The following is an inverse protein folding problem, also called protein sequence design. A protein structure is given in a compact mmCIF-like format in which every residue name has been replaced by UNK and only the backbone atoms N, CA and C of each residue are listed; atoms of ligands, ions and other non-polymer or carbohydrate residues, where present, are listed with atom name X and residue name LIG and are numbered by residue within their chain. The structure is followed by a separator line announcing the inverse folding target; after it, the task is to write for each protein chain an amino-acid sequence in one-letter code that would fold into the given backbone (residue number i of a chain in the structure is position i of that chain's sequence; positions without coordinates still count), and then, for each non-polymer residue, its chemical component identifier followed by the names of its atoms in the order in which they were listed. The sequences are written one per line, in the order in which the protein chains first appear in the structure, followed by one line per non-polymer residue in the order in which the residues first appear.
data_IF_307025138379
#
_entry.id   IF_307025138379
#
_cell.length_a   1.000
_cell.length_b   1.000
_cell.length_c   1.000
_cell.angle_alpha   90.00
_cell.angle_beta   90.00
_cell.angle_gamma   90.00
#
_symmetry.space_group_name_H-M   'P 1'
#
loop_
_entity.id
_entity.type
_entity.pdbx_description
1 polymer ?
#
# COMPACT_ATOMS: atom_id res chain seq x y z
N UNK A 1 -7.14 12.56 -3.20
CA UNK A 1 -6.84 11.21 -4.57
C UNK A 1 -5.40 11.87 -5.90
N UNK A 2 -6.02 13.45 -6.25
CA UNK A 2 -5.00 13.32 -7.49
C UNK A 2 -3.77 14.34 -7.03
N UNK A 3 -3.49 14.56 -5.55
CA UNK A 3 -1.77 14.94 -5.04
C UNK A 3 -1.11 13.56 -5.23
N UNK A 4 -1.44 12.32 -4.90
CA UNK A 4 -0.49 11.67 -4.56
C UNK A 4 -0.39 10.64 -5.64
N UNK A 5 -1.50 10.77 -6.55
CA UNK A 5 -1.53 10.17 -8.12
C UNK A 5 -0.16 10.83 -8.54
N UNK A 6 -0.61 12.40 -8.77
CA UNK A 6 0.40 12.95 -9.65
C UNK A 6 2.12 12.81 -9.23
N UNK A 7 1.90 12.67 -7.66
CA UNK A 7 3.59 12.25 -7.33
C UNK A 7 3.57 10.67 -7.79
N UNK A 8 2.69 9.70 -7.69
CA UNK A 8 3.26 8.68 -8.16
C UNK A 8 4.03 8.47 -9.43
N UNK A 9 3.04 9.30 -10.38
CA UNK A 9 2.96 9.79 -11.35
C UNK A 9 4.88 10.59 -12.12
N UNK A 10 5.10 11.45 -10.70
CA UNK A 10 6.54 12.16 -11.23
C UNK A 10 7.83 10.94 -10.83
N UNK A 11 7.31 10.21 -9.84
CA UNK A 11 8.01 9.15 -9.07
C UNK A 11 8.61 8.45 -10.20
N UNK A 12 7.67 7.95 -11.03
CA UNK A 12 8.01 6.68 -11.90
C UNK A 12 8.62 7.05 -13.23
N UNK A 13 7.95 8.87 -13.37
CA UNK A 13 8.67 9.27 -14.64
C UNK A 13 10.14 9.92 -14.89
N UNK A 14 10.80 9.94 -13.10
CA UNK A 14 12.14 10.21 -12.73
C UNK A 14 12.85 9.14 -12.72
N UNK A 15 12.33 7.96 -12.66
CA UNK A 15 12.95 6.61 -12.43
C UNK A 15 13.00 5.84 -13.53
N UNK A 16 12.43 6.24 -15.11
CA UNK A 16 13.07 5.52 -16.24
C UNK A 16 13.73 4.93 -16.46
N UNK A 17 15.10 5.62 -16.37
CA UNK A 17 15.76 4.26 -16.50
C UNK A 17 16.64 3.92 -15.12
N UNK A 18 16.55 4.31 -14.40
CA UNK A 18 16.79 3.22 -13.02
C UNK A 18 16.79 2.25 -12.48
N UNK A 19 17.25 1.39 -11.79
CA UNK A 19 16.79 -0.19 -11.42
C UNK A 19 15.55 -0.37 -10.76
N UNK A 20 14.88 -1.61 -11.43
CA UNK A 20 13.64 -1.96 -11.26
C UNK A 20 13.28 -1.86 -9.10
N UNK A 21 14.34 -2.54 -8.66
CA UNK A 21 14.21 -2.21 -7.40
C UNK A 21 14.60 -0.75 -6.93
N UNK A 22 15.07 0.01 -6.76
CA UNK A 22 15.26 1.55 -6.53
C UNK A 22 13.71 2.43 -7.00
N UNK A 23 13.12 2.28 -7.95
CA UNK A 23 11.75 2.86 -8.36
C UNK A 23 10.68 2.36 -7.00
N UNK A 24 10.74 0.89 -7.31
CA UNK A 24 9.83 -0.12 -6.09
C UNK A 24 9.86 0.37 -4.89
N UNK A 25 11.30 0.66 -4.34
CA UNK A 25 11.71 1.43 -2.77
C UNK A 25 11.11 2.35 -2.79
N UNK A 26 10.94 3.73 -3.74
CA UNK A 26 10.79 4.98 -3.65
C UNK A 26 8.86 5.10 -3.93
N UNK A 27 8.78 3.76 -5.13
CA UNK A 27 6.71 4.17 -4.79
C UNK A 27 6.55 3.37 -3.39
N UNK A 28 6.75 2.50 -2.75
CA UNK A 28 6.58 2.05 -1.54
C UNK A 28 6.29 2.98 -0.50
N UNK A 29 7.91 3.98 -0.41
CA UNK A 29 7.98 4.71 0.73
C UNK A 29 6.75 5.74 0.46
N UNK A 30 5.89 6.01 -0.32
CA UNK A 30 4.95 7.67 -1.00
C UNK A 30 3.71 6.88 -0.70
N UNK A 31 3.54 5.14 -0.82
CA UNK A 31 2.00 4.87 -0.95
C UNK A 31 1.93 4.25 0.49
N UNK A 32 3.05 3.72 0.98
CA UNK A 32 2.92 3.28 2.72
C UNK A 32 2.29 4.47 3.22
N UNK A 33 3.42 5.64 2.96
CA UNK A 33 3.10 6.92 4.04
C UNK A 33 1.57 7.19 3.49
N UNK A 34 1.04 7.31 2.45
CA UNK A 34 -0.16 8.10 2.14
C UNK A 34 -1.41 7.07 3.03
N UNK A 35 -1.22 5.54 2.22
CA UNK A 35 -1.66 4.80 3.08
C UNK A 35 -2.25 4.35 4.46
N UNK A 36 -0.76 4.55 5.25
CA UNK A 36 -1.21 4.35 7.16
C UNK A 36 -1.82 5.79 7.44
N UNK A 37 -1.70 6.78 6.83
CA UNK A 37 -2.44 8.32 7.21
C UNK A 37 -3.83 7.89 6.97
N UNK A 38 -4.26 7.34 5.80
CA UNK A 38 -5.58 7.39 5.40
C UNK A 38 -6.36 5.91 5.71
N UNK A 39 -5.65 5.17 6.53
CA UNK A 39 -5.62 4.08 6.81
C UNK A 39 -7.20 3.54 7.88
N UNK A 40 -7.15 4.88 8.84
CA UNK A 40 -8.84 5.08 9.91
C UNK A 40 -10.00 5.68 9.12
N UNK A 41 -10.12 6.13 7.84
CA UNK A 41 -11.20 6.91 7.26
C UNK A 41 -12.00 5.92 6.16
N UNK A 42 -13.02 5.97 5.94
CA UNK A 42 -13.46 5.41 4.63
C UNK A 42 -12.59 5.63 3.49
N UNK A 43 -11.07 4.81 3.30
CA UNK A 43 -10.60 5.02 1.84
C UNK A 43 -10.60 3.98 1.21
N UNK A 44 -11.35 2.99 1.11
CA UNK A 44 -11.29 1.52 0.40
C UNK A 44 -11.41 1.75 -0.67
N UNK A 45 -12.35 2.85 -1.91
CA UNK A 45 -12.25 3.11 -3.00
C UNK A 45 -11.43 4.11 -3.60
N UNK A 46 -10.96 4.97 -2.50
CA UNK A 46 -9.49 5.61 -2.82
C UNK A 46 -8.51 5.02 -3.19
N UNK A 47 -8.31 4.25 -2.63
CA UNK A 47 -7.44 3.17 -2.06
C UNK A 47 -7.25 2.39 -3.84
N UNK A 48 -8.68 1.90 -4.14
CA UNK A 48 -8.71 0.96 -5.27
C UNK A 48 -8.17 1.89 -6.55
N UNK A 49 -8.36 3.47 -6.36
CA UNK A 49 -8.34 4.37 -7.75
C UNK A 49 -7.17 4.85 -7.55
N UNK A 50 -6.13 4.83 -6.78
CA UNK A 50 -5.18 4.98 -6.64
C UNK A 50 -3.81 3.52 -7.09
N UNK A 51 -4.49 2.70 -6.44
CA UNK A 51 -4.25 1.12 -7.40
C UNK A 51 -4.18 0.69 -8.72
N UNK A 52 -5.63 1.29 -9.25
CA UNK A 52 -5.59 1.40 -10.62
C UNK A 52 -4.60 2.35 -11.30
N UNK A 53 -4.11 3.39 -10.85
CA UNK A 53 -3.62 4.36 -11.38
C UNK A 53 -1.94 3.71 -11.75
N UNK A 54 -1.57 3.49 -10.40
CA UNK A 54 -0.44 3.13 -10.26
C UNK A 54 -0.14 1.79 -11.29
N UNK A 55 -1.04 0.61 -11.33
CA UNK A 55 -1.05 -0.21 -12.33
C UNK A 55 -0.98 0.20 -14.19
N UNK A 56 -1.74 1.13 -13.91
CA UNK A 56 -1.77 2.07 -15.40
C UNK A 56 -0.23 2.91 -15.81
N UNK A 57 0.05 3.88 -15.36
CA UNK A 57 1.28 4.13 -15.30
C UNK A 57 2.81 2.76 -15.30
N UNK A 58 2.52 2.06 -14.21
CA UNK A 58 3.69 1.24 -14.45
C UNK A 58 3.42 -0.05 -15.68
N UNK A 59 3.03 -0.21 -16.06
CA UNK A 59 1.98 -0.73 -17.62
C UNK A 59 3.06 -0.46 -18.50
N UNK A 60 2.41 0.90 -18.79
CA UNK A 60 2.77 2.46 -19.72
C UNK A 60 4.54 2.28 -19.73
N UNK A 61 5.11 1.95 -18.21
CA UNK A 61 6.16 2.42 -18.40
C UNK A 61 7.11 0.98 -18.96
N UNK A 62 6.78 0.05 -18.49
CA UNK A 62 7.08 -1.12 -18.88
C UNK A 62 6.98 -1.85 -20.23
N UNK A 63 5.54 -1.02 -20.91
CA UNK A 63 6.00 -1.33 -22.19
C UNK A 63 6.61 -0.65 -22.90
N UNK A 64 6.75 0.75 -22.70
CA UNK A 64 7.79 1.42 -22.93
C UNK A 64 9.61 1.16 -23.05
N UNK A 65 9.78 0.64 -21.93
CA UNK A 65 10.92 -0.06 -21.39
C UNK A 65 11.33 -1.20 -22.79
N UNK A 66 9.70 -2.06 -23.09
CA UNK A 66 10.58 -3.41 -23.62
C UNK A 66 9.69 -3.12 -24.63
N UNK A 67 9.88 -2.49 -25.73
CA UNK A 67 9.03 -2.53 -26.97
C UNK A 67 9.24 -3.73 -27.58
N UNK A 68 9.84 -3.90 -28.26
CA UNK A 68 10.01 -5.80 -28.55
C UNK A 68 9.69 -6.97 -27.92
N UNK A 69 8.44 -6.48 -26.65
CA UNK A 69 8.16 -7.46 -25.91
C UNK A 69 6.59 -7.73 -25.86
N UNK A 70 6.32 -8.71 -26.34
CA UNK A 70 4.57 -9.17 -26.43
C UNK A 70 4.17 -8.44 -24.72
N UNK A 71 3.00 -8.03 -24.77
CA UNK A 71 2.05 -7.80 -23.39
C UNK A 71 1.90 -8.92 -22.38
N UNK A 72 1.54 -10.23 -23.00
CA UNK A 72 1.36 -11.22 -22.11
C UNK A 72 2.81 -11.44 -22.01
N UNK A 73 3.81 -11.41 -22.65
CA UNK A 73 5.15 -11.82 -21.74
C UNK A 73 5.70 -10.83 -20.96
N UNK A 74 5.25 -9.56 -20.70
CA UNK A 74 5.33 -8.20 -19.63
C UNK A 74 4.54 -8.66 -18.69
N UNK A 75 3.28 -9.03 -18.59
CA UNK A 75 2.17 -9.59 -17.71
C UNK A 75 2.97 -10.90 -16.92
N UNK A 76 3.21 -11.46 -17.63
CA UNK A 76 4.05 -13.08 -16.86
C UNK A 76 5.21 -12.63 -16.08
N UNK A 77 6.09 -11.58 -16.53
CA UNK A 77 7.28 -11.31 -16.04
C UNK A 77 7.51 -10.23 -14.96
N UNK A 78 6.48 -9.53 -15.07
CA UNK A 78 5.90 -8.35 -13.93
C UNK A 78 5.18 -8.44 -13.06
N UNK A 79 4.15 -9.15 -13.28
CA UNK A 79 2.71 -9.41 -12.22
C UNK A 79 2.59 -10.86 -11.74
N UNK A 80 3.73 -11.55 -12.21
CA UNK A 80 3.53 -13.15 -11.84
C UNK A 80 4.51 -13.22 -11.18
N UNK A 81 5.94 -12.26 -11.09
CA UNK A 81 7.20 -13.11 -10.45
C UNK A 81 7.35 -12.87 -8.71
N UNK A 82 6.25 -12.37 -8.25
CA UNK A 82 5.41 -13.05 -7.00
C UNK A 82 4.40 -14.14 -6.82
N UNK A 83 4.76 -15.23 -6.58
CA UNK A 83 3.55 -16.30 -6.59
C UNK A 83 2.39 -15.76 -5.65
N UNK A 84 1.33 -15.15 -6.65
CA UNK A 84 -0.11 -15.18 -5.91
C UNK A 84 -0.70 -13.84 -5.99
N UNK A 85 -0.32 -12.78 -6.29
CA UNK A 85 -1.25 -11.47 -6.21
C UNK A 85 -1.21 -10.82 -7.27
N UNK A 86 -0.90 -10.61 -8.84
CA UNK A 86 -0.94 -9.79 -9.92
C UNK A 86 -0.83 -8.62 -9.15
N UNK A 87 0.32 -8.45 -8.59
CA UNK A 87 0.98 -7.24 -7.88
C UNK A 87 2.66 -6.86 -9.18
N UNK A 88 2.95 -5.99 -9.25
CA UNK A 88 3.98 -5.22 -9.83
C UNK A 88 5.47 -5.90 -9.39
N UNK A 89 6.15 -6.93 -9.61
CA UNK A 89 7.25 -7.34 -9.02
C UNK A 89 8.13 -7.51 -9.59
N UNK A 90 9.33 -7.73 -9.03
CA UNK A 90 10.60 -7.64 -10.04
C UNK A 90 11.85 -8.56 -9.30
N UNK A 91 12.37 -9.54 -9.71
CA UNK A 91 13.43 -10.22 -8.94
C UNK A 91 14.50 -10.05 -9.23
N UNK A 92 15.29 -9.94 -7.93
CA UNK A 92 16.88 -9.12 -8.30
C UNK A 92 18.11 -9.60 -7.63
N UNK A 93 19.01 -10.22 -8.44
CA UNK A 93 19.87 -11.02 -7.95
C UNK A 93 21.10 -10.20 -6.96
N UNK A 94 21.44 -10.44 -5.83
CA UNK A 94 22.25 -9.75 -5.00
C UNK A 94 23.33 -10.44 -4.75
N UNK A 95 24.49 -9.91 -4.31
CA UNK A 95 26.25 -10.25 -5.22
C UNK A 95 26.07 -11.40 -3.35
N UNK A 96 25.46 -11.57 -2.55
CA UNK A 96 25.73 -11.99 -1.18
C UNK A 96 24.59 -12.73 -0.63
N UNK A 97 23.59 -12.88 -1.46
CA UNK A 97 22.17 -13.37 -0.60
C UNK A 97 21.08 -13.84 -1.91
N UNK A 98 20.05 -14.80 -1.39
CA UNK A 98 19.59 -14.97 -2.84
C UNK A 98 18.82 -14.30 -3.09
N UNK A 99 18.10 -14.47 -4.20
CA UNK A 99 16.91 -13.71 -4.93
C UNK A 99 16.23 -12.92 -4.73
N UNK A 100 16.16 -11.37 -4.28
CA UNK A 100 14.61 -10.81 -3.38
C UNK A 100 13.76 -10.42 -4.64
N UNK A 101 12.53 -10.28 -3.84
CA UNK A 101 11.50 -10.28 -4.51
C UNK A 101 11.25 -8.92 -3.94
N UNK A 102 11.21 -7.51 -5.37
CA UNK A 102 10.65 -6.55 -4.85
C UNK A 102 9.25 -6.50 -4.95
N UNK A 103 8.47 -5.90 -4.21
CA UNK A 103 6.95 -5.63 -4.75
C UNK A 103 6.03 -3.96 -4.70
N UNK A 104 5.34 -3.69 -5.35
CA UNK A 104 4.90 -2.47 -5.20
C UNK A 104 3.89 -2.77 -3.96
N UNK A 105 3.91 -1.72 -3.38
CA UNK A 105 2.33 -1.85 -1.95
C UNK A 105 1.31 -2.07 -2.30
N UNK A 106 0.39 -2.70 -2.49
CA UNK A 106 -1.35 -2.31 -3.02
C UNK A 106 -1.96 -1.69 -1.51
N UNK A 107 -2.41 -0.57 -2.00
CA UNK A 107 -2.96 0.07 -0.82
C UNK A 107 -4.66 -0.46 -0.17
N UNK A 108 -5.24 -1.22 -1.32
CA UNK A 108 -6.39 -2.08 -0.85
C UNK A 108 -5.92 -3.20 0.22
N UNK A 109 -4.33 -3.93 0.03
CA UNK A 109 -4.39 -4.39 0.86
C UNK A 109 -3.89 -4.49 2.71
N UNK A 110 -3.93 -3.18 2.54
CA UNK A 110 -3.69 -1.97 3.63
C UNK A 110 -4.88 -2.53 4.83
N UNK A 111 -4.76 -3.00 5.82
CA UNK A 111 -5.86 -3.32 6.85
C UNK A 111 -6.28 -1.96 7.64
N UNK A 112 -8.00 -1.28 7.01
CA UNK A 112 -8.68 -0.15 7.73
C UNK A 112 -9.35 -0.75 8.74
N UNK A 113 -9.15 0.28 9.56
CA UNK A 113 -9.35 -0.28 11.08
C UNK A 113 -10.10 1.27 11.34
N UNK A 114 -11.36 1.15 12.31
CA UNK A 114 -12.03 2.25 12.50
C UNK A 114 -12.10 1.97 14.07
N UNK A 115 -11.71 3.76 15.00
CA UNK A 115 -11.76 4.01 16.26
C UNK A 115 -13.23 3.69 16.01
N UNK A 116 -13.75 3.18 17.40
CA UNK A 116 -14.78 2.86 18.38
C UNK A 116 -14.69 5.02 19.35
N UNK A 117 -15.64 5.20 18.98
CA UNK A 117 -16.07 6.41 19.40
C UNK A 117 -16.04 6.29 21.33
N UNK A 118 -16.07 6.99 22.12
CA UNK A 118 -16.07 6.97 23.60
C UNK A 118 -17.72 7.38 23.82
N UNK A 119 -18.35 6.37 24.59
CA UNK A 119 -19.55 6.27 25.08
C UNK A 119 -20.25 7.73 25.26
N UNK A 120 -21.27 8.69 24.79
CA UNK A 120 -20.92 9.90 25.57
C UNK A 120 -21.50 9.76 26.55
N UNK A 121 -22.28 9.00 27.54
CA UNK A 121 -22.49 8.99 29.24
C UNK A 121 -21.34 8.26 30.00
N UNK A 122 -20.16 7.71 29.35
CA UNK A 122 -19.10 7.25 30.34
C UNK A 122 -18.49 8.34 30.58
N UNK A 123 -18.52 8.31 32.14
CA UNK A 123 -17.69 9.23 33.30
C UNK A 123 -16.70 8.65 33.79
N UNK A 124 -15.48 9.03 33.34
CA UNK A 124 -13.95 8.19 34.01
C UNK A 124 -14.16 8.24 35.98
N UNK A 125 -15.04 9.27 36.54
CA UNK A 125 -14.85 8.92 37.40
C UNK A 125 -16.20 7.91 38.51
N UNK A 126 -17.31 7.31 37.51
CA UNK A 126 -18.09 7.08 38.42
C UNK A 126 -17.73 4.88 38.22
N UNK A 127 -17.66 4.77 39.10
CA UNK A 127 -17.40 3.59 39.45
C UNK A 127 -18.47 2.56 38.35
N UNK A 128 -19.23 3.07 37.92
CA UNK A 128 -20.63 1.94 36.75
C UNK A 128 -19.49 2.10 35.44
N UNK A 129 -18.14 2.75 35.26
CA UNK A 129 -17.58 3.10 34.13
C UNK A 129 -16.32 2.87 34.25
N UNK A 130 -15.66 2.04 35.74
CA UNK A 130 -14.32 1.81 35.39
C UNK A 130 -13.90 0.72 34.45
N UNK A 131 -14.64 -0.67 34.32
CA UNK A 131 -14.36 -1.74 33.56
C UNK A 131 -14.08 -0.76 31.91
N UNK A 132 -15.00 -0.05 31.56
CA UNK A 132 -15.19 0.70 30.30
C UNK A 132 -13.59 1.29 29.94
N UNK A 133 -13.63 1.80 31.13
CA UNK A 133 -11.75 2.66 30.88
C UNK A 133 -10.66 2.06 30.86
N UNK A 134 -10.85 1.13 32.02
CA UNK A 134 -9.86 0.22 31.93
C UNK A 134 -9.73 -0.71 31.14
N UNK A 135 -10.19 -1.45 30.11
CA UNK A 135 -10.21 -2.32 28.85
C UNK A 135 -10.01 -0.99 27.83
N UNK A 136 -10.78 0.17 28.10
CA UNK A 136 -9.74 1.29 26.76
C UNK A 136 -8.11 1.56 26.75
N UNK A 137 -7.69 1.95 28.33
CA UNK A 137 -6.39 2.12 28.60
C UNK A 137 -5.64 0.43 27.97
N UNK A 138 -5.97 -0.39 28.58
CA UNK A 138 -4.98 -1.40 28.14
C UNK A 138 -5.13 -2.98 27.03
N UNK A 139 -6.26 -2.45 26.36
CA UNK A 139 -6.86 -3.57 25.59
C UNK A 139 -6.74 -2.60 24.55
N UNK A 140 -5.99 -2.74 23.72
CA UNK A 140 -6.13 -2.48 22.66
C UNK A 140 -6.82 -2.53 21.01
N UNK A 141 -7.80 -3.75 21.25
CA UNK A 141 -8.70 -4.29 20.70
C UNK A 141 -10.45 -3.34 21.28
N UNK A 142 -10.28 -3.33 22.33
CA UNK A 142 -11.50 -2.42 22.82
C UNK A 142 -11.64 -1.05 21.71
N UNK A 143 -10.55 -0.67 21.70
CA UNK A 143 -10.66 0.96 20.80
C UNK A 143 -11.30 0.64 19.24
N UNK A 144 -10.69 -0.68 18.58
CA UNK A 144 -11.15 -0.74 17.11
C UNK A 144 -12.28 -1.28 16.67
N UNK A 145 -13.09 -0.81 16.17
CA UNK A 145 -14.23 -1.83 15.49
C UNK A 145 -13.92 -2.58 14.70
N UNK A 146 -13.96 -3.63 14.97
CA UNK A 146 -13.70 -5.15 14.28
C UNK A 146 -14.69 -5.50 12.88
#
# INVERSE_FOLDING_TARGET
VIAIMQEVGKIIRKHRGASMPILIKRLNQTLRGWGNYHRWVVSSHAFKKVDNYVFDQLWRMVRRRHRNKPGKWLYKRYWTAAKGHHVFSVKHKTKKAPDRVYQVVKLSQIVRNRYVKVRANANPYKKEYSQYFFNRRHNKKSKIAM
#
